data_IF_216704068401
#
_entry.id   IF_216704068401
#
_cell.length_a   1.000
_cell.length_b   1.000
_cell.length_c   1.000
_cell.angle_alpha   90.00
_cell.angle_beta   90.00
_cell.angle_gamma   90.00
#
_symmetry.space_group_name_H-M   'P 1'
#
loop_
_entity.id
_entity.type
_entity.pdbx_description
1 polymer ?
#
# COMPACT_ATOMS: atom_id res chain seq x y z
N UNK A 1 -5.76 5.84 -0.70
CA UNK A 1 -6.53 6.14 0.03
C UNK A 1 -6.05 7.22 1.20
N UNK A 2 -6.60 8.61 1.59
CA UNK A 2 -6.19 9.39 2.56
C UNK A 2 -5.99 8.78 3.88
N UNK A 3 -5.80 8.32 5.01
CA UNK A 3 -5.40 8.25 5.94
C UNK A 3 -5.60 9.84 6.24
N UNK A 4 -6.66 10.36 7.79
CA UNK A 4 -6.51 11.55 8.26
C UNK A 4 -5.13 11.48 9.42
N UNK A 5 -4.62 11.92 8.94
CA UNK A 5 -3.36 12.73 9.32
C UNK A 5 -4.12 13.58 10.86
N UNK A 6 -4.91 14.67 10.72
CA UNK A 6 -5.46 15.03 12.29
C UNK A 6 -6.09 14.00 13.17
N UNK A 7 -6.17 12.46 12.52
CA UNK A 7 -7.09 11.89 13.63
C UNK A 7 -6.15 10.52 13.93
N UNK A 8 -4.56 10.94 13.33
CA UNK A 8 -3.79 9.41 13.67
C UNK A 8 -2.65 10.01 14.52
N UNK A 9 -1.65 11.26 13.29
CA UNK A 9 -0.78 11.69 14.28
C UNK A 9 -0.28 13.15 14.26
N UNK A 10 -1.03 14.21 13.56
CA UNK A 10 -1.19 15.44 13.82
C UNK A 10 -2.00 16.03 14.93
N UNK A 11 -1.73 16.06 15.83
CA UNK A 11 -2.27 16.65 17.39
C UNK A 11 -2.51 18.11 17.34
N UNK A 12 -4.07 18.26 17.44
CA UNK A 12 -4.34 19.86 16.79
C UNK A 12 -5.29 20.25 17.93
N UNK A 13 -4.62 20.63 18.87
CA UNK A 13 -5.53 21.52 19.93
C UNK A 13 -6.57 22.26 19.63
N UNK A 14 -5.65 23.37 19.48
CA UNK A 14 -6.47 24.33 19.02
C UNK A 14 -8.24 24.22 18.19
N UNK A 15 -7.86 23.37 16.93
CA UNK A 15 -9.36 23.08 16.22
C UNK A 15 -9.94 21.94 17.06
N UNK A 16 -9.75 21.58 18.14
CA UNK A 16 -10.94 20.68 18.97
C UNK A 16 -11.66 21.91 19.59
N UNK A 17 -10.62 23.11 20.16
CA UNK A 17 -11.38 23.98 20.74
C UNK A 17 -11.65 25.28 19.67
N UNK A 18 -11.99 25.51 18.38
CA UNK A 18 -12.44 25.78 17.66
C UNK A 18 -13.98 24.70 16.79
N UNK A 19 -14.14 23.85 17.31
CA UNK A 19 -15.21 22.77 16.92
C UNK A 19 -16.46 23.69 16.73
N UNK A 20 -17.06 23.30 15.50
CA UNK A 20 -18.15 24.12 14.98
C UNK A 20 -17.98 25.83 14.65
N UNK A 21 -17.01 26.36 14.21
CA UNK A 21 -16.54 27.35 14.39
C UNK A 21 -16.57 27.72 12.67
N UNK A 22 -16.77 28.61 12.08
CA UNK A 22 -16.58 28.58 10.64
C UNK A 22 -15.01 28.66 10.42
N UNK A 23 -14.32 27.80 9.29
CA UNK A 23 -13.53 28.13 8.31
C UNK A 23 -12.76 29.47 8.53
N UNK A 24 -12.35 30.25 9.12
CA UNK A 24 -11.69 31.79 8.44
C UNK A 24 -11.61 31.76 6.98
N UNK A 25 -11.59 32.81 6.32
CA UNK A 25 -11.27 33.23 4.77
C UNK A 25 -10.08 33.69 4.94
N UNK A 26 -9.03 34.16 5.64
CA UNK A 26 -7.91 33.91 5.86
C UNK A 26 -7.27 32.77 5.54
N UNK A 27 -8.00 31.66 6.21
CA UNK A 27 -7.37 30.13 6.56
C UNK A 27 -7.40 29.36 4.63
N UNK A 28 -8.90 29.71 4.67
CA UNK A 28 -9.26 29.17 3.10
C UNK A 28 -8.91 29.54 2.17
N UNK A 29 -8.51 31.14 2.27
CA UNK A 29 -8.44 31.86 0.83
C UNK A 29 -8.83 31.46 -0.46
N UNK A 30 -8.11 31.41 -1.59
CA UNK A 30 -8.66 31.13 -2.96
C UNK A 30 -8.40 29.27 -2.95
N UNK A 31 -8.12 28.85 -2.29
CA UNK A 31 -7.65 27.29 -2.43
C UNK A 31 -8.92 26.60 -3.47
N UNK A 32 -8.53 25.89 -4.01
CA UNK A 32 -9.13 25.02 -4.65
C UNK A 32 -9.67 23.87 -3.97
N UNK A 33 -11.27 23.50 -3.39
CA UNK A 33 -11.61 22.62 -3.26
C UNK A 33 -12.60 21.83 -3.82
N UNK A 34 -12.75 20.00 -3.59
CA UNK A 34 -13.68 19.73 -4.04
C UNK A 34 -15.01 19.79 -4.48
N UNK A 35 -15.72 19.45 -5.79
CA UNK A 35 -16.62 20.19 -5.42
C UNK A 35 -17.92 19.65 -4.50
N UNK A 36 -18.03 18.78 -3.40
CA UNK A 36 -18.29 18.63 -2.39
C UNK A 36 -18.46 19.61 -1.19
N UNK A 37 -16.87 20.22 -1.08
CA UNK A 37 -17.02 20.84 0.09
C UNK A 37 -17.23 22.76 -0.82
N UNK A 38 -16.55 23.02 -1.90
CA UNK A 38 -16.70 24.08 -2.81
C UNK A 38 -18.10 24.70 -2.85
N UNK A 39 -19.34 23.93 -2.74
CA UNK A 39 -20.19 24.39 -3.21
C UNK A 39 -21.33 23.96 -1.68
N UNK A 40 -20.42 23.98 -0.20
CA UNK A 40 -21.32 24.11 0.60
C UNK A 40 -21.36 25.23 1.57
N UNK A 41 -22.79 25.51 2.37
CA UNK A 41 -22.46 27.02 2.44
C UNK A 41 -21.97 27.52 4.00
N UNK A 42 -21.61 26.22 4.15
CA UNK A 42 -21.20 26.59 5.50
C UNK A 42 -19.65 25.44 5.99
N UNK A 43 -18.37 25.72 6.43
CA UNK A 43 -17.79 24.80 6.19
C UNK A 43 -16.74 24.95 7.84
N UNK A 44 -17.52 24.27 8.88
CA UNK A 44 -17.44 24.08 9.96
C UNK A 44 -16.13 23.38 10.60
N UNK A 45 -14.99 24.10 11.14
CA UNK A 45 -14.21 23.46 11.92
C UNK A 45 -14.56 22.34 12.71
N UNK A 46 -13.53 20.88 12.51
CA UNK A 46 -13.89 20.00 13.49
C UNK A 46 -12.27 19.19 13.93
N UNK A 47 -12.71 19.32 15.19
CA UNK A 47 -10.94 18.68 15.84
C UNK A 47 -10.96 17.01 15.78
N UNK A 48 -9.92 16.66 15.98
CA UNK A 48 -10.08 14.75 16.38
C UNK A 48 -11.13 14.77 17.28
N UNK A 49 -12.20 13.49 17.38
CA UNK A 49 -12.56 12.88 18.53
C UNK A 49 -11.80 11.72 18.68
N UNK A 50 -10.98 12.03 18.79
CA UNK A 50 -10.12 10.32 19.56
C UNK A 50 -8.92 11.18 20.60
N UNK A 51 -8.39 10.50 21.53
CA UNK A 51 -7.27 10.98 22.40
C UNK A 51 -5.78 10.95 21.65
N UNK A 52 -5.17 11.38 21.92
CA UNK A 52 -3.50 11.66 21.58
C UNK A 52 -3.02 11.41 22.69
N UNK A 53 -1.51 11.06 22.87
CA UNK A 53 -0.79 10.74 23.85
C UNK A 53 0.74 10.53 23.38
N UNK A 54 2.00 11.35 23.66
CA UNK A 54 3.27 11.39 23.19
C UNK A 54 4.09 9.90 23.17
N UNK A 55 4.81 9.44 22.61
CA UNK A 55 5.44 8.10 22.85
C UNK A 55 6.63 8.34 22.48
N UNK A 56 7.55 7.17 23.15
CA UNK A 56 8.84 7.27 23.04
C UNK A 56 9.67 7.93 23.08
N UNK A 57 10.90 8.21 23.09
CA UNK A 57 11.57 9.28 23.16
C UNK A 57 12.14 10.60 22.33
N UNK A 58 11.16 10.24 20.83
CA UNK A 58 10.39 11.21 20.38
C UNK A 58 9.86 12.15 20.58
N UNK A 59 9.20 11.76 21.64
CA UNK A 59 7.58 12.25 21.95
C UNK A 59 6.48 12.96 21.16
N UNK A 60 6.58 11.59 19.92
CA UNK A 60 6.09 11.62 19.07
C UNK A 60 4.29 11.57 19.39
N UNK A 61 3.93 12.18 18.82
CA UNK A 61 2.05 12.53 18.98
C UNK A 61 1.52 11.36 18.58
N UNK A 62 0.50 10.31 18.81
CA UNK A 62 0.40 9.38 17.85
C UNK A 62 -1.27 9.26 19.01
N UNK A 63 -2.39 8.55 17.82
CA UNK A 63 -4.04 8.56 18.08
C UNK A 63 -3.76 7.53 19.12
N UNK A 64 -4.48 7.08 19.89
CA UNK A 64 -5.47 5.64 20.97
C UNK A 64 -5.48 4.61 19.65
N UNK A 65 -5.94 5.12 18.69
CA UNK A 65 -6.25 4.12 17.64
C UNK A 65 -4.84 3.21 17.35
N UNK A 66 -3.99 3.66 17.64
CA UNK A 66 -2.60 2.96 16.89
C UNK A 66 -2.14 2.82 18.16
N UNK A 67 -2.18 1.32 18.70
CA UNK A 67 -1.56 1.87 20.31
C UNK A 67 -0.32 0.74 19.99
N UNK A 68 -0.49 -0.08 18.88
CA UNK A 68 1.07 -1.01 18.56
C UNK A 68 1.74 -0.03 17.72
N UNK A 69 1.58 0.60 16.55
CA UNK A 69 2.05 1.65 15.77
C UNK A 69 2.92 2.56 16.84
N UNK A 70 2.41 3.26 18.37
CA UNK A 70 2.68 3.78 19.35
C UNK A 70 4.38 3.17 20.00
N UNK A 71 3.82 2.02 19.66
CA UNK A 71 4.93 1.18 20.90
C UNK A 71 6.39 1.11 19.66
N UNK A 72 6.41 1.44 19.09
CA UNK A 72 7.51 1.82 18.01
C UNK A 72 7.55 2.63 17.62
N UNK A 73 7.03 3.66 17.96
CA UNK A 73 7.10 4.71 17.55
C UNK A 73 8.96 5.69 17.36
N UNK A 74 9.29 5.76 18.07
CA UNK A 74 10.95 5.99 18.19
C UNK A 74 11.64 5.09 17.29
N UNK A 75 10.76 4.11 16.35
CA UNK A 75 11.42 3.55 14.78
C UNK A 75 10.95 3.90 13.70
N UNK A 76 10.18 5.05 13.86
CA UNK A 76 9.58 5.72 12.78
C UNK A 76 9.69 7.29 12.49
N UNK A 77 10.10 7.77 10.86
CA UNK A 77 9.72 9.18 10.73
C UNK A 77 8.47 9.96 10.43
N UNK A 78 8.14 10.89 10.97
CA UNK A 78 6.98 11.42 10.51
C UNK A 78 7.16 12.36 9.80
N UNK A 79 6.57 12.37 8.69
CA UNK A 79 7.38 13.32 7.39
C UNK A 79 5.43 14.60 7.42
N UNK A 80 5.81 15.54 8.09
CA UNK A 80 4.19 16.26 7.97
C UNK A 80 4.53 17.50 7.16
N UNK A 81 5.58 17.20 5.98
CA UNK A 81 5.19 18.37 4.87
C UNK A 81 4.55 17.51 3.70
N UNK A 82 4.47 16.47 3.52
CA UNK A 82 3.50 16.05 2.64
C UNK A 82 2.95 16.77 1.58
N UNK A 83 2.63 17.13 0.07
CA UNK A 83 2.24 17.79 -1.08
C UNK A 83 1.73 16.81 -2.04
N UNK A 84 0.60 17.32 -2.68
CA UNK A 84 -0.02 16.80 -3.64
C UNK A 84 -0.56 17.88 -4.19
N UNK A 85 -0.50 18.22 -5.59
CA UNK A 85 -1.83 18.67 -6.47
C UNK A 85 -3.03 18.11 -6.76
N UNK A 86 -3.01 17.03 -6.12
CA UNK A 86 -4.32 15.90 -6.84
C UNK A 86 -5.54 16.01 -5.63
N UNK A 87 -6.71 16.46 -5.80
CA UNK A 87 -8.05 16.28 -5.08
C UNK A 87 -8.92 15.24 -5.00
N UNK A 88 -8.02 14.41 -6.22
CA UNK A 88 -9.20 13.37 -6.53
C UNK A 88 -8.37 11.59 -6.68
N UNK A 89 -8.98 10.85 -6.00
CA UNK A 89 -8.23 9.55 -5.32
C UNK A 89 -7.18 9.17 -6.83
N UNK A 90 -7.35 8.68 -7.78
CA UNK A 90 -7.32 8.12 -9.03
C UNK A 90 -6.12 8.87 -9.34
N UNK A 91 -5.99 10.07 -9.63
CA UNK A 91 -4.77 10.91 -10.15
C UNK A 91 -3.27 10.98 -9.05
N UNK A 92 -4.50 11.06 -7.53
CA UNK A 92 -3.39 11.00 -6.50
C UNK A 92 -2.99 9.91 -5.70
N UNK A 93 -2.91 8.53 -6.58
CA UNK A 93 -2.30 7.16 -6.14
C UNK A 93 -1.65 7.30 -7.40
N UNK A 94 -2.11 7.76 -9.11
CA UNK A 94 -0.71 7.72 -10.02
C UNK A 94 -0.03 8.78 -9.49
N UNK A 95 -0.30 9.90 -9.27
CA UNK A 95 0.99 11.06 -8.90
C UNK A 95 2.04 10.11 -7.77
N UNK A 96 1.37 9.43 -6.62
CA UNK A 96 2.33 8.72 -5.82
C UNK A 96 3.10 7.28 -6.35
N UNK A 97 2.68 6.85 -7.18
CA UNK A 97 3.02 5.61 -7.84
C UNK A 97 4.20 6.20 -8.75
N UNK A 98 4.18 7.22 -9.63
CA UNK A 98 4.70 7.22 -10.90
C UNK A 98 5.18 9.08 -11.42
N UNK A 99 4.53 9.47 -10.42
CA UNK A 99 5.18 11.29 -10.33
C UNK A 99 4.14 11.78 -11.27
N UNK A 100 3.10 10.73 -11.78
CA UNK A 100 2.16 11.14 -12.46
C UNK A 100 1.09 11.39 -12.37
N UNK A 101 0.04 12.83 -12.72
CA UNK A 101 -1.40 12.71 -12.77
C UNK A 101 -2.18 11.83 -13.55
N UNK A 102 -2.03 11.54 -14.66
CA UNK A 102 -1.56 10.85 -15.89
C UNK A 102 -1.35 9.90 -15.88
N UNK A 103 -2.02 8.65 -16.41
CA UNK A 103 -1.39 7.37 -16.27
C UNK A 103 -0.07 6.70 -17.34
N UNK A 104 0.18 6.35 -17.49
CA UNK A 104 1.26 5.33 -18.52
C UNK A 104 2.77 5.81 -18.20
N UNK A 105 3.30 6.40 -17.12
CA UNK A 105 4.57 6.49 -16.59
C UNK A 105 4.72 4.83 -15.48
N UNK A 106 5.82 4.75 -15.72
CA UNK A 106 6.45 3.77 -14.97
C UNK A 106 6.02 4.07 -13.42
N UNK A 107 5.62 3.11 -12.74
CA UNK A 107 5.24 3.06 -11.30
C UNK A 107 6.98 2.70 -10.51
N UNK A 108 6.82 3.03 -9.52
CA UNK A 108 8.31 3.51 -8.40
C UNK A 108 8.75 2.01 -8.06
N UNK A 109 7.83 1.22 -8.13
CA UNK A 109 8.40 -0.21 -8.08
C UNK A 109 9.31 -0.74 -9.62
N UNK A 110 8.82 -0.46 -10.45
CA UNK A 110 9.13 -0.93 -11.76
C UNK A 110 10.03 -0.08 -12.17
N UNK A 111 10.54 1.18 -12.01
CA UNK A 111 12.03 2.00 -11.89
C UNK A 111 13.23 1.56 -10.55
N UNK A 112 12.79 1.11 -9.84
CA UNK A 112 13.07 0.52 -8.50
C UNK A 112 14.17 -1.00 -9.62
N UNK A 113 13.27 -2.00 -9.82
CA UNK A 113 13.81 -3.58 -10.45
C UNK A 113 14.02 -2.79 -11.99
N UNK A 114 14.06 -1.65 -12.41
CA UNK A 114 14.69 -1.79 -13.76
C UNK A 114 16.18 -0.56 -13.57
N UNK A 115 16.35 0.01 -12.43
CA UNK A 115 17.07 0.43 -11.72
C UNK A 115 18.14 -0.09 -11.17
N UNK A 116 17.77 -1.20 -10.34
CA UNK A 116 18.63 -1.60 -8.99
C UNK A 116 18.57 -3.05 -9.44
N UNK A 117 17.71 -3.51 -10.44
CA UNK A 117 17.95 -4.53 -10.77
C UNK A 117 17.33 -6.09 -9.84
N UNK A 118 17.41 -7.39 -9.60
CA UNK A 118 16.88 -8.46 -8.76
C UNK A 118 17.98 -9.12 -7.85
N UNK A 119 17.21 -9.04 -6.63
CA UNK A 119 18.12 -10.03 -5.61
C UNK A 119 18.34 -11.59 -5.88
N UNK A 120 17.01 -11.76 -6.27
CA UNK A 120 16.40 -13.02 -6.39
C UNK A 120 16.37 -13.58 -7.89
N UNK A 121 16.54 -14.91 -8.57
CA UNK A 121 16.28 -14.76 -9.49
C UNK A 121 15.00 -15.93 -9.65
N UNK A 122 14.36 -16.44 -8.24
CA UNK A 122 13.08 -17.19 -8.17
C UNK A 122 11.95 -16.57 -8.26
N UNK A 123 11.93 -15.96 -7.62
CA UNK A 123 10.53 -14.33 -7.29
C UNK A 123 10.76 -12.72 -8.22
N UNK A 124 9.59 -12.10 -8.56
CA UNK A 124 9.53 -11.06 -9.30
C UNK A 124 10.21 -10.13 -7.75
N UNK A 125 10.94 -8.90 -8.61
CA UNK A 125 11.25 -8.26 -7.82
C UNK A 125 10.52 -6.67 -7.66
N UNK A 126 9.33 -6.83 -8.54
CA UNK A 126 8.02 -5.89 -7.64
C UNK A 126 6.96 -7.05 -7.76
N UNK A 127 6.35 -7.10 -6.09
CA UNK A 127 5.36 -7.78 -6.09
C UNK A 127 4.20 -6.77 -5.62
N UNK A 128 3.05 -6.80 -6.09
CA UNK A 128 1.68 -6.27 -5.29
C UNK A 128 0.48 -6.81 -4.85
N UNK A 129 0.31 -6.62 -3.24
CA UNK A 129 -0.50 -7.49 -2.44
C UNK A 129 -1.76 -6.41 -1.94
N UNK A 130 -2.99 -7.09 -2.58
CA UNK A 130 -3.88 -6.50 -2.12
C UNK A 130 -5.07 -6.82 -1.25
N UNK A 131 -5.32 -6.38 0.03
CA UNK A 131 -6.37 -6.78 1.05
C UNK A 131 -7.38 -7.14 0.38
N UNK A 132 -8.07 -8.31 0.42
CA UNK A 132 -9.13 -9.12 -0.01
C UNK A 132 -10.59 -8.28 1.05
N UNK A 133 -11.54 -8.22 0.23
CA UNK A 133 -13.09 -7.79 1.12
C UNK A 133 -13.19 -6.36 1.41
N UNK A 134 -12.12 -5.43 1.11
CA UNK A 134 -12.34 -3.97 0.68
C UNK A 134 -12.77 -3.35 -0.33
N UNK A 135 -13.51 -2.80 -0.38
CA UNK A 135 -13.98 -1.90 -1.04
C UNK A 135 -13.70 -0.23 -1.24
N UNK A 136 -14.30 0.71 -1.77
CA UNK A 136 -13.71 1.67 -2.01
C UNK A 136 -13.09 2.35 -3.79
N UNK A 137 -12.18 2.96 -3.47
CA UNK A 137 -11.52 3.57 -4.60
C UNK A 137 -11.21 2.82 -5.98
N UNK A 138 -11.26 1.99 -6.76
CA UNK A 138 -10.80 1.38 -7.34
C UNK A 138 -9.53 1.26 -7.60
N UNK A 139 -8.10 0.30 -7.70
CA UNK A 139 -7.35 -0.12 -7.69
C UNK A 139 -7.04 -0.64 -9.17
N UNK A 140 -6.13 0.17 -10.11
CA UNK A 140 -6.23 -0.28 -11.55
C UNK A 140 -4.52 -0.73 -11.48
N UNK A 141 -4.34 -1.52 -12.59
CA UNK A 141 -3.48 -2.10 -12.73
C UNK A 141 -1.86 -1.13 -13.35
N UNK A 142 -2.30 -0.15 -13.94
CA UNK A 142 -1.09 0.92 -13.99
C UNK A 142 -0.49 1.26 -12.96
N UNK A 143 -1.14 1.14 -11.37
CA UNK A 143 -1.16 2.21 -10.39
C UNK A 143 0.74 1.03 -10.00
N UNK A 144 0.71 0.08 -10.73
CA UNK A 144 2.04 -1.09 -10.13
C UNK A 144 2.35 -1.72 -11.46
N UNK A 145 2.33 -0.52 -13.00
CA UNK A 145 2.64 -0.85 -14.32
C UNK A 145 4.33 -0.58 -14.55
N UNK A 146 4.40 -1.26 -15.43
CA UNK A 146 5.73 -0.66 -15.82
C UNK A 146 5.91 0.81 -17.02
N UNK A 147 4.67 0.89 -17.30
CA UNK A 147 4.23 2.10 -18.49
C UNK A 147 5.60 1.79 -19.62
N UNK A 148 6.43 2.30 -19.94
CA UNK A 148 7.19 2.26 -21.24
C UNK A 148 8.60 1.57 -20.98
N UNK A 149 8.72 0.98 -20.04
CA UNK A 149 10.07 0.13 -19.79
C UNK A 149 9.49 -1.29 -19.84
N UNK A 150 10.35 -2.30 -20.42
CA UNK A 150 10.10 -3.42 -20.54
C UNK A 150 9.02 -4.21 -19.63
N UNK A 151 8.29 -4.75 -20.23
CA UNK A 151 6.85 -5.69 -19.48
C UNK A 151 7.83 -6.52 -18.72
N UNK A 152 9.02 -7.19 -18.89
CA UNK A 152 9.29 -7.73 -17.39
C UNK A 152 9.66 -7.07 -15.94
N UNK A 153 9.33 -5.84 -15.92
CA UNK A 153 9.70 -4.81 -14.62
C UNK A 153 8.16 -4.55 -14.55
N UNK A 154 7.36 -5.30 -15.05
CA UNK A 154 5.95 -5.13 -14.12
C UNK A 154 5.45 -5.77 -13.10
N UNK A 155 5.00 -5.25 -12.36
CA UNK A 155 4.60 -6.22 -10.83
C UNK A 155 3.72 -7.19 -11.10
N UNK A 156 4.31 -8.38 -10.43
CA UNK A 156 3.16 -9.61 -10.01
C UNK A 156 2.40 -9.22 -8.96
N UNK A 157 1.20 -9.31 -9.48
CA UNK A 157 -0.09 -9.36 -8.08
C UNK A 157 -0.04 -11.12 -7.41
N UNK A 158 0.11 -11.13 -6.12
CA UNK A 158 -0.23 -11.90 -5.29
C UNK A 158 -1.73 -11.85 -4.90
N UNK A 159 -2.53 -13.00 -5.64
CA UNK A 159 -3.65 -13.03 -5.37
C UNK A 159 -3.98 -13.46 -3.51
N UNK A 160 -5.41 -12.99 -2.90
CA UNK A 160 -5.34 -14.18 -2.09
C UNK A 160 -6.55 -15.42 -2.42
N UNK A 161 -5.66 -16.47 -1.99
CA UNK A 161 -6.60 -18.07 -2.35
C UNK A 161 -5.40 -18.87 -2.44
N UNK A 162 -5.74 -20.11 -2.85
CA UNK A 162 -4.58 -21.31 -3.02
C UNK A 162 -3.96 -21.19 -4.74
N UNK A 163 -4.43 -20.26 -5.04
CA UNK A 163 -3.37 -20.28 -6.15
C UNK A 163 -2.86 -18.21 -6.16
N UNK A 164 -2.08 -18.20 -5.49
CA UNK A 164 -1.23 -16.59 -5.18
C UNK A 164 -1.30 -16.07 -6.38
N UNK A 165 -0.96 -16.67 -7.50
CA UNK A 165 -0.10 -16.69 -8.98
C UNK A 165 -0.90 -17.09 -9.89
N UNK A 166 -1.72 -17.12 -10.62
CA UNK A 166 -2.99 -17.43 -11.41
C UNK A 166 -1.55 -18.44 -12.29
N UNK A 167 -2.09 -19.10 -12.38
CA UNK A 167 -1.60 -20.35 -13.86
C UNK A 167 0.19 -20.19 -13.83
N UNK A 168 0.26 -20.31 -12.58
CA UNK A 168 2.11 -20.58 -12.34
C UNK A 168 1.75 -22.19 -11.77
N UNK A 169 0.54 -22.63 -11.29
CA UNK A 169 0.75 -24.39 -10.96
C UNK A 169 0.42 -24.90 -11.94
N UNK A 170 1.01 -26.54 -11.97
CA UNK A 170 1.22 -27.19 -12.93
C UNK A 170 -0.73 -27.58 -13.11
N UNK A 171 -1.43 -27.96 -14.13
CA UNK A 171 -2.90 -28.82 -14.07
C UNK A 171 -2.75 -30.00 -13.82
N UNK A 172 -3.58 -30.62 -13.52
CA UNK A 172 -3.56 -31.73 -12.94
C UNK A 172 -3.16 -33.04 -14.38
N UNK A 173 -1.87 -33.93 -14.42
CA UNK A 173 -1.74 -34.78 -15.26
C UNK A 173 -0.14 -33.88 -16.22
N UNK A 174 -0.12 -32.47 -15.57
CA UNK A 174 0.85 -32.13 -16.38
C UNK A 174 2.60 -32.19 -14.86
N UNK A 175 3.52 -32.95 -15.62
CA UNK A 175 4.40 -32.89 -14.99
C UNK A 175 5.56 -31.76 -14.67
N UNK A 176 5.84 -31.49 -13.96
CA UNK A 176 7.33 -30.30 -13.94
C UNK A 176 8.15 -30.38 -15.21
N UNK A 177 8.74 -32.11 -15.40
CA UNK A 177 9.59 -32.43 -16.66
C UNK A 177 8.91 -32.40 -17.86
N UNK A 178 7.74 -32.43 -17.89
CA UNK A 178 6.89 -32.05 -19.33
C UNK A 178 6.41 -30.42 -19.23
N UNK A 179 6.41 -29.65 -18.19
CA UNK A 179 6.14 -28.30 -18.42
C UNK A 179 7.45 -27.37 -18.77
N UNK A 180 8.56 -28.19 -18.25
CA UNK A 180 10.27 -27.80 -18.94
C UNK A 180 10.46 -27.49 -20.15
N UNK A 181 9.94 -29.33 -20.65
CA UNK A 181 10.11 -29.70 -21.98
C UNK A 181 9.41 -28.36 -23.23
N UNK A 182 8.14 -28.07 -22.63
CA UNK A 182 7.59 -27.20 -23.46
C UNK A 182 7.89 -26.04 -23.39
N UNK A 183 8.27 -25.51 -22.27
CA UNK A 183 9.13 -23.99 -22.21
C UNK A 183 10.66 -24.02 -22.77
N UNK A 184 11.31 -24.93 -22.74
CA UNK A 184 12.32 -25.27 -23.53
C UNK A 184 11.68 -25.21 -25.26
N UNK A 185 10.90 -25.72 -25.78
CA UNK A 185 10.36 -25.61 -27.31
C UNK A 185 9.75 -24.06 -27.22
N UNK A 186 9.18 -23.63 -26.43
CA UNK A 186 8.65 -22.02 -26.33
C UNK A 186 9.73 -21.15 -26.45
N UNK A 187 10.74 -21.37 -25.64
CA UNK A 187 11.98 -20.35 -25.92
C UNK A 187 12.98 -20.72 -27.02
N UNK A 188 12.84 -21.91 -28.03
CA UNK A 188 13.55 -22.36 -29.01
C UNK A 188 12.86 -21.35 -30.29
N UNK A 189 11.16 -21.27 -30.34
CA UNK A 189 10.40 -20.94 -31.40
C UNK A 189 10.56 -19.45 -30.94
N UNK A 190 10.49 -18.79 -29.88
CA UNK A 190 11.04 -16.97 -29.70
C UNK A 190 12.20 -16.83 -30.04
N UNK A 191 13.60 -17.48 -29.99
CA UNK A 191 14.50 -17.43 -30.01
C UNK A 191 14.89 -17.65 -31.82
N UNK A 192 14.31 -18.31 -32.41
CA UNK A 192 13.99 -18.24 -33.96
C UNK A 192 13.33 -17.05 -34.18
N UNK A 193 12.35 -16.73 -33.90
CA UNK A 193 11.59 -15.33 -34.10
C UNK A 193 12.46 -14.43 -33.92
N UNK A 194 13.14 -14.00 -32.51
CA UNK A 194 14.14 -12.99 -32.58
C UNK A 194 15.70 -12.39 -33.11
N UNK A 195 15.94 -13.71 -33.93
CA UNK A 195 16.61 -14.02 -34.79
C UNK A 195 16.36 -13.09 -36.32
N UNK A 196 15.16 -13.47 -36.91
CA UNK A 196 14.40 -13.17 -37.63
C UNK A 196 14.31 -11.28 -37.68
N UNK A 197 12.96 -11.05 -36.33
CA UNK A 197 12.90 -10.08 -36.11
C UNK A 197 13.20 -9.38 -34.92
N UNK A 198 14.52 -9.09 -34.42
CA UNK A 198 14.86 -8.09 -33.00
C UNK A 198 13.80 -7.49 -32.54
N UNK A 199 12.69 -7.95 -31.20
CA UNK A 199 12.45 -7.47 -30.63
C UNK A 199 12.30 -7.70 -29.05
N UNK A 200 12.56 -6.39 -28.52
CA UNK A 200 12.44 -6.84 -27.41
C UNK A 200 11.43 -7.33 -26.17
N UNK A 201 10.41 -7.35 -26.91
CA UNK A 201 9.04 -8.02 -26.06
C UNK A 201 9.16 -9.98 -26.24
N UNK A 202 9.70 -9.84 -27.41
CA UNK A 202 10.26 -11.42 -27.81
C UNK A 202 11.02 -11.83 -26.31
N UNK A 203 12.16 -11.13 -26.24
CA UNK A 203 12.78 -11.51 -24.76
C UNK A 203 12.37 -11.38 -23.36
N UNK A 204 11.49 -10.50 -23.25
CA UNK A 204 10.59 -10.09 -22.46
C UNK A 204 9.38 -11.46 -21.99
N UNK A 205 8.85 -11.73 -22.71
CA UNK A 205 8.56 -13.41 -22.86
C UNK A 205 9.18 -14.19 -22.74
N UNK A 206 10.21 -14.70 -23.48
CA UNK A 206 11.07 -15.75 -22.55
C UNK A 206 11.14 -15.84 -21.23
N UNK A 207 12.18 -14.57 -20.72
CA UNK A 207 12.03 -14.06 -19.18
C UNK A 207 10.97 -14.43 -17.96
N UNK A 208 9.85 -13.98 -18.91
CA UNK A 208 8.41 -14.14 -18.20
C UNK A 208 8.16 -15.47 -17.82
N UNK A 209 8.68 -16.37 -18.99
CA UNK A 209 8.42 -18.14 -18.61
C UNK A 209 9.13 -18.19 -18.08
N UNK A 210 10.70 -18.07 -18.31
CA UNK A 210 11.48 -18.58 -17.24
C UNK A 210 10.98 -18.55 -15.52
N UNK A 211 10.77 -17.21 -15.46
CA UNK A 211 10.43 -16.43 -14.14
C UNK A 211 9.10 -17.55 -13.55
N UNK A 212 7.95 -17.01 -14.68
CA UNK A 212 7.04 -18.11 -14.13
C UNK A 212 7.13 -19.63 -13.69
N UNK A 213 8.01 -20.26 -14.09
CA UNK A 213 8.65 -21.57 -14.00
C UNK A 213 9.15 -21.71 -12.78
N UNK A 214 10.10 -20.70 -12.57
CA UNK A 214 10.85 -21.11 -11.51
C UNK A 214 9.75 -20.26 -9.76
N UNK A 215 9.15 -19.73 -10.29
CA UNK A 215 7.69 -19.29 -9.27
C UNK A 215 7.22 -20.60 -8.99
N UNK A 216 7.15 -21.41 -9.84
CA UNK A 216 5.93 -22.43 -9.48
C UNK A 216 6.57 -23.34 -7.83
N UNK A 217 8.17 -23.42 -7.92
CA UNK A 217 8.35 -24.15 -6.40
C UNK A 217 8.31 -23.27 -5.83
N UNK A 218 8.38 -21.37 -5.90
CA UNK A 218 9.09 -20.50 -4.78
C UNK A 218 8.21 -20.14 -4.13
N UNK A 219 6.58 -19.83 -4.90
CA UNK A 219 5.39 -19.03 -4.18
C UNK A 219 5.09 -19.96 -3.41
N UNK A 220 4.84 -21.19 -3.64
CA UNK A 220 4.22 -22.06 -2.38
C UNK A 220 5.22 -21.50 -0.89
N UNK A 221 6.09 -22.04 -1.60
CA UNK A 221 6.80 -21.81 0.30
C UNK A 221 7.54 -20.27 0.42
N UNK A 222 6.71 -19.42 -0.12
CA UNK A 222 6.67 -18.12 -0.21
C UNK A 222 5.97 -17.55 1.33
N UNK A 223 4.47 -18.43 0.80
CA UNK A 223 3.04 -18.08 1.02
C UNK A 223 2.97 -19.29 2.35
N UNK A 224 3.11 -20.54 2.48
CA UNK A 224 2.81 -21.54 3.64
C UNK A 224 4.03 -20.87 4.55
N UNK A 225 2.46 -20.57 5.89
CA UNK A 225 2.51 -19.96 7.52
C UNK A 225 2.62 -21.78 8.35
N UNK A 226 2.89 -22.32 7.71
CA UNK A 226 2.47 -23.56 8.52
C UNK A 226 3.59 -23.84 9.72
N UNK A 227 4.54 -23.61 8.98
CA UNK A 227 5.94 -23.74 9.72
C UNK A 227 6.17 -22.03 10.56
N UNK A 228 5.39 -21.35 10.40
CA UNK A 228 5.65 -20.26 11.46
C UNK A 228 5.42 -20.32 12.56
N UNK A 229 6.50 -19.68 13.74
CA UNK A 229 6.04 -19.81 15.10
C UNK A 229 5.02 -19.03 15.60
N UNK A 230 4.06 -19.61 16.52
CA UNK A 230 2.70 -18.87 17.34
C UNK A 230 3.01 -17.67 17.76
N UNK A 231 4.38 -17.37 18.37
CA UNK A 231 4.36 -16.16 18.51
C UNK A 231 4.72 -15.14 17.81
N UNK A 232 5.26 -15.54 16.39
CA UNK A 232 5.47 -14.74 15.35
C UNK A 232 3.79 -14.50 14.87
N UNK A 233 2.84 -15.10 14.51
CA UNK A 233 1.85 -15.17 14.23
C UNK A 233 0.88 -14.04 15.57
N UNK A 234 1.08 -14.62 16.26
CA UNK A 234 0.53 -14.00 17.95
C UNK A 234 0.83 -12.09 17.28
N UNK A 235 1.84 -11.71 17.28
CA UNK A 235 2.47 -10.33 16.84
C UNK A 235 1.48 -9.78 15.56
N UNK A 236 1.52 -10.32 15.00
CA UNK A 236 0.49 -10.09 13.56
C UNK A 236 -0.79 -10.12 13.75
N UNK A 237 -1.20 -10.34 15.22
CA UNK A 237 -3.12 -10.42 15.13
C UNK A 237 -3.42 -11.47 14.49
N UNK A 238 -4.59 -11.92 14.77
CA UNK A 238 -5.58 -13.22 14.68
C UNK A 238 -5.35 -13.15 12.83
N UNK A 239 -5.49 -12.04 12.71
CA UNK A 239 -5.80 -11.92 10.90
C UNK A 239 -4.97 -11.90 10.29
N UNK A 240 -3.29 -12.64 11.05
CA UNK A 240 -2.48 -13.20 9.86
C UNK A 240 -2.82 -14.66 9.44
N UNK A 241 -3.37 -15.32 9.89
CA UNK A 241 -4.43 -16.89 9.59
C UNK A 241 -5.18 -16.41 8.48
N UNK A 242 -5.82 -15.52 8.29
CA UNK A 242 -6.81 -15.29 7.08
C UNK A 242 -5.75 -15.06 5.34
N UNK A 243 -5.55 -15.84 5.02
CA UNK A 243 -5.05 -15.55 3.27
C UNK A 243 -5.93 -14.27 2.57
N UNK A 244 -4.85 -12.98 2.46
CA UNK A 244 -5.12 -11.59 1.69
C UNK A 244 -5.55 -11.10 2.71
N UNK A 245 -6.09 -10.90 3.91
CA UNK A 245 -6.24 -9.71 4.97
C UNK A 245 -4.96 -9.10 5.08
N UNK A 246 -4.88 -7.70 5.90
CA UNK A 246 -3.60 -6.94 5.71
C UNK A 246 -2.91 -7.31 6.09
N UNK A 247 -3.43 -8.20 7.69
CA UNK A 247 -2.11 -8.93 8.44
C UNK A 247 -1.27 -10.51 7.94
N UNK A 248 -2.26 -10.99 6.61
CA UNK A 248 -1.40 -11.92 6.01
C UNK A 248 -0.38 -11.31 5.32
N UNK A 249 -1.00 -10.32 4.52
CA UNK A 249 -0.23 -9.67 3.72
C UNK A 249 1.00 -9.07 4.26
N UNK A 250 1.15 -8.28 5.37
CA UNK A 250 2.10 -8.05 6.25
C UNK A 250 3.04 -9.18 6.44
N UNK A 251 2.71 -10.57 7.04
CA UNK A 251 3.51 -11.52 7.09
C UNK A 251 4.45 -11.87 5.75
N UNK A 252 3.60 -11.85 4.96
CA UNK A 252 4.17 -12.55 3.78
C UNK A 252 5.00 -11.95 3.09
N UNK A 253 4.53 -10.07 2.98
CA UNK A 253 5.65 -8.92 2.65
C UNK A 253 7.18 -9.42 3.63
N UNK A 254 7.23 -9.39 4.44
CA UNK A 254 8.58 -10.33 5.38
C UNK A 254 9.02 -11.28 4.87
N UNK A 255 8.33 -12.26 4.55
CA UNK A 255 8.54 -13.62 3.71
C UNK A 255 9.61 -13.33 2.09
N UNK A 256 8.87 -12.46 1.53
CA UNK A 256 9.22 -11.75 0.56
C UNK A 256 10.30 -11.24 0.42
N UNK A 257 10.64 -10.36 1.50
CA UNK A 257 11.25 -9.31 1.89
C UNK A 257 12.95 -10.64 2.30
N UNK A 258 13.10 -11.16 2.54
CA UNK A 258 13.72 -12.17 3.26
C UNK A 258 14.21 -13.13 2.41
N UNK A 259 13.43 -13.43 0.70
CA UNK A 259 13.73 -14.02 -0.12
C UNK A 259 14.16 -12.59 -1.64
N UNK A 260 14.47 -12.01 -1.01
CA UNK A 260 15.13 -10.77 -2.13
C UNK A 260 13.75 -10.38 -2.89
N UNK A 261 13.04 -9.93 -2.62
CA UNK A 261 12.02 -9.31 -3.61
C UNK A 261 12.02 -8.03 -3.29
N UNK A 262 12.59 -7.17 -3.96
CA UNK A 262 12.97 -5.72 -4.39
C UNK A 262 11.98 -5.10 -3.51
N UNK A 263 10.96 -4.66 -3.80
CA UNK A 263 9.65 -3.80 -3.83
C UNK A 263 8.55 -4.49 -3.63
N UNK A 264 7.84 -4.67 -2.59
CA UNK A 264 6.49 -5.20 -1.96
C UNK A 264 5.70 -3.98 -1.89
N UNK A 265 4.73 -4.27 -2.45
CA UNK A 265 3.58 -3.06 -2.32
C UNK A 265 2.24 -3.67 -1.68
N UNK A 266 1.52 -3.02 -0.66
CA UNK A 266 0.69 -3.50 0.18
C UNK A 266 -0.46 -2.50 0.16
N UNK A 267 -1.83 -2.49 -0.76
CA UNK A 267 -2.69 -1.75 -1.15
C UNK A 267 -3.98 -2.53 0.15
N UNK A 268 -4.47 -1.35 0.97
CA UNK A 268 -5.53 -1.57 2.03
C UNK A 268 -6.19 0.03 1.67
N UNK A 269 -7.62 -0.50 0.69
CA UNK A 269 -8.43 0.85 0.51
C UNK A 269 -9.33 0.61 1.87
N UNK A 270 -10.08 1.68 1.82
CA UNK A 270 -11.10 2.38 2.71
C UNK A 270 -11.25 3.55 3.69
N UNK A 271 -9.69 3.97 3.80
CA UNK A 271 -9.37 5.39 4.06
C UNK A 271 -10.21 6.68 3.89
N UNK A 272 -11.26 6.23 3.14
CA UNK A 272 -12.29 7.00 2.32
C UNK A 272 -13.42 7.84 2.70
N UNK A 273 -13.07 8.83 4.08
CA UNK A 273 -14.09 9.06 5.45
C UNK A 273 -14.74 10.55 5.23
N UNK A 274 -15.48 10.55 3.79
CA UNK A 274 -16.16 11.59 3.87
C UNK A 274 -18.02 11.26 4.72
N UNK A 275 -17.64 10.82 5.69
CA UNK A 275 -18.79 10.36 6.49
C UNK A 275 -18.35 9.32 7.23
N UNK A 276 -18.94 9.05 8.54
CA UNK A 276 -19.01 7.91 9.57
C UNK A 276 -17.74 7.51 9.97
N UNK A 277 -16.53 8.98 9.86
CA UNK A 277 -15.45 8.81 10.20
C UNK A 277 -14.78 8.08 11.47
N UNK A 278 -15.68 8.12 12.43
CA UNK A 278 -15.34 7.47 14.18
C UNK A 278 -15.21 6.03 13.57
N UNK A 279 -16.56 5.50 12.96
CA UNK A 279 -16.65 4.04 13.20
C UNK A 279 -15.55 3.45 12.21
N UNK A 280 -15.24 4.53 10.38
CA UNK A 280 -14.86 4.20 9.91
C UNK A 280 -13.24 4.03 10.53
N UNK A 281 -12.56 4.74 10.58
CA UNK A 281 -11.36 5.22 10.97
C UNK A 281 -10.69 4.08 12.21
N UNK A 282 -11.69 4.01 13.23
CA UNK A 282 -11.96 2.79 14.06
C UNK A 282 -11.53 0.98 13.00
N UNK A 283 -12.07 1.25 12.30
CA UNK A 283 -12.41 -0.14 11.92
C UNK A 283 -10.89 -0.43 10.64
N UNK A 284 -10.19 0.51 10.19
CA UNK A 284 -8.95 0.66 9.69
C UNK A 284 -7.89 0.60 10.32
N UNK A 285 -7.66 0.77 11.38
CA UNK A 285 -6.86 1.28 12.25
C UNK A 285 -6.45 -0.22 12.78
N UNK A 286 -7.45 -0.94 13.56
CA UNK A 286 -7.82 -2.55 13.98
C UNK A 286 -7.29 -3.62 12.88
N UNK A 287 -7.50 -3.12 11.22
CA UNK A 287 -7.28 -3.84 10.37
C UNK A 287 -5.45 -3.92 10.02
N UNK A 288 -5.10 -2.64 10.79
CA UNK A 288 -3.97 -2.24 10.13
C UNK A 288 -2.66 -2.16 11.59
N UNK A 289 -3.11 -1.19 12.26
CA UNK A 289 -2.52 -0.86 13.54
C UNK A 289 -0.99 -2.45 13.98
N UNK A 290 -2.05 -3.21 14.54
CA UNK A 290 -1.18 -4.30 15.06
C UNK A 290 -0.39 -4.72 14.10
N UNK A 291 -0.35 -5.42 12.50
CA UNK A 291 0.87 -6.04 11.58
C UNK A 291 1.44 -5.17 11.06
N UNK A 292 1.25 -3.93 10.63
CA UNK A 292 1.76 -2.75 10.26
C UNK A 292 3.38 -2.60 11.41
N UNK A 293 3.31 -2.72 12.68
CA UNK A 293 4.09 -2.33 13.96
C UNK A 293 4.58 -3.67 13.70
N UNK A 294 3.80 -4.88 13.71
CA UNK A 294 4.67 -6.43 13.97
C UNK A 294 5.68 -6.15 12.36
N UNK A 295 5.05 -6.10 11.41
CA UNK A 295 6.39 -5.82 10.19
C UNK A 295 7.36 -5.49 10.34
N UNK A 296 7.38 -4.04 11.08
CA UNK A 296 8.81 -2.86 11.38
C UNK A 296 9.77 -3.80 11.97
N UNK A 297 8.75 -4.39 13.43
CA UNK A 297 9.53 -5.09 14.58
C UNK A 297 10.18 -6.54 14.17
N UNK A 298 9.55 -7.17 13.34
CA UNK A 298 10.00 -8.43 12.62
C UNK A 298 11.44 -8.09 11.31
N UNK A 299 11.05 -7.11 10.88
CA UNK A 299 12.45 -7.13 10.20
C UNK A 299 13.22 -6.36 11.24
N UNK A 300 12.95 -5.74 11.75
CA UNK A 300 14.06 -5.08 13.06
C UNK A 300 14.99 -6.28 13.68
N UNK A 301 13.88 -7.18 14.27
CA UNK A 301 14.33 -8.88 15.22
C UNK A 301 15.05 -9.53 14.12
N UNK A 302 15.20 -9.39 12.67
CA UNK A 302 15.89 -10.49 11.56
C UNK A 302 17.15 -9.18 11.49
N UNK A 303 17.50 -8.28 12.19
CA UNK A 303 18.59 -7.02 11.12
C UNK A 303 18.33 -6.65 9.76
N UNK A 304 17.12 -6.43 8.86
CA UNK A 304 16.91 -6.53 8.04
C UNK A 304 16.03 -5.27 7.75
N UNK A 305 15.65 -4.28 9.08
CA UNK A 305 14.88 -3.20 8.93
C UNK A 305 16.56 -2.17 8.52
N UNK A 306 17.78 -2.23 9.14
CA UNK A 306 18.41 -1.27 8.58
C UNK A 306 18.52 -1.06 7.01
N UNK A 307 18.29 -2.47 6.04
CA UNK A 307 17.98 -2.45 4.70
C UNK A 307 16.92 -2.42 4.49
N UNK A 308 16.35 -2.12 4.78
CA UNK A 308 14.57 -1.96 4.46
C UNK A 308 13.93 -0.78 4.68
N UNK A 309 13.65 0.06 3.66
CA UNK A 309 12.30 0.97 3.79
C UNK A 309 11.35 0.70 4.40
N UNK A 310 10.70 1.09 5.15
CA UNK A 310 9.14 0.86 5.00
C UNK A 310 8.52 1.70 4.92
N UNK A 311 7.80 2.39 3.76
CA UNK A 311 6.62 3.49 3.89
C UNK A 311 4.85 3.31 4.07
N UNK A 312 4.63 3.98 4.76
CA UNK A 312 3.36 3.85 5.15
C UNK A 312 2.39 5.06 5.10
N UNK A 313 1.31 5.20 4.25
CA UNK A 313 0.62 6.42 3.80
C UNK A 313 -0.33 6.50 2.89
N UNK A 314 -0.56 7.88 2.26
CA UNK A 314 -1.70 8.10 1.14
C UNK A 314 -1.73 9.04 0.28
N UNK A 315 -2.48 9.55 -0.56
CA UNK A 315 -1.81 10.16 -1.68
C UNK A 315 -2.19 11.86 -1.29
N UNK A 316 -2.53 11.66 -0.14
CA UNK A 316 -3.59 13.16 0.38
C UNK A 316 -3.88 12.66 1.50
N UNK A 317 -3.91 13.89 2.52
CA UNK A 317 -4.88 14.02 4.01
C UNK A 317 -6.26 14.52 3.81
N UNK A 318 -6.56 15.09 4.81
CA UNK A 318 -7.62 15.13 5.01
C UNK A 318 -7.68 16.66 5.45
N UNK A 319 -8.95 16.89 6.10
CA UNK A 319 -9.58 18.62 5.95
C UNK A 319 -9.92 18.73 7.79
N UNK A 320 -9.59 20.00 8.14
CA UNK A 320 -9.61 20.39 8.87
C UNK A 320 -11.46 20.75 9.55
N UNK A 321 -12.07 20.72 8.67
CA UNK A 321 -13.47 20.78 8.81
C UNK A 321 -13.80 19.75 7.90
N UNK A 322 -15.51 19.87 8.70
CA UNK A 322 -16.10 18.78 8.63
C UNK A 322 -16.45 18.98 6.78
N UNK A 323 -16.60 17.57 5.89
CA UNK A 323 -17.56 17.66 4.90
C UNK A 323 -19.30 17.79 5.19
N UNK A 324 -20.12 18.66 4.63
CA UNK A 324 -21.49 18.74 4.75
C UNK A 324 -21.42 19.88 5.85
N UNK A 325 -22.72 19.42 6.44
CA UNK A 325 -23.20 19.80 8.28
C UNK A 325 -22.69 18.54 9.14
N UNK A 326 -22.37 20.07 9.62
CA UNK A 326 -21.55 19.43 11.21
C UNK A 326 -22.88 19.19 12.36
N UNK A 327 -23.39 18.33 12.93
CA UNK A 327 -23.99 18.38 13.91
C UNK A 327 -23.36 17.97 15.15
N UNK A 328 -23.32 19.11 16.41
CA UNK A 328 -23.09 18.05 17.65
C UNK A 328 -23.61 17.01 17.82
N UNK A 329 -22.72 16.08 18.46
CA UNK A 329 -22.56 14.55 18.84
C UNK A 329 -22.55 13.78 17.62
N UNK A 330 -23.15 13.96 16.73
CA UNK A 330 -23.43 13.48 15.20
C UNK A 330 -21.79 12.68 15.09
N UNK A 331 -21.97 11.58 14.15
CA UNK A 331 -20.66 11.16 13.73
C UNK A 331 -20.49 12.31 12.07
N UNK A 332 -18.87 12.66 11.43
CA UNK A 332 -18.85 13.41 10.65
C UNK A 332 -18.30 12.78 9.74
N UNK A 333 -17.64 13.37 8.66
CA UNK A 333 -16.61 13.26 7.76
C UNK A 333 -15.34 14.03 7.29
N UNK A 334 -14.66 13.85 6.32
CA UNK A 334 -13.50 14.82 6.13
C UNK A 334 -13.41 14.91 4.61
N UNK A 335 -12.85 16.05 4.18
CA UNK A 335 -13.06 15.96 2.72
C UNK A 335 -11.55 15.91 1.81
N UNK A 336 -10.95 16.01 0.83
CA UNK A 336 -9.58 15.89 0.53
C UNK A 336 -9.00 16.92 1.02
N UNK A 337 -7.37 16.54 1.76
CA UNK A 337 -6.65 18.23 1.87
C UNK A 337 -5.00 17.09 1.40
N UNK A 338 -4.64 18.03 0.14
CA UNK A 338 -3.69 17.76 -0.28
C UNK A 338 -2.16 18.61 -0.08
N UNK A 339 -2.78 19.43 0.88
CA UNK A 339 -1.60 20.85 0.84
C UNK A 339 -0.44 20.48 2.01
N UNK A 340 -0.65 19.84 2.97
CA UNK A 340 -0.11 19.29 4.09
C UNK A 340 -0.45 18.32 4.49
N UNK A 341 0.17 16.99 4.71
CA UNK A 341 -0.26 15.50 5.49
C UNK A 341 1.02 15.26 6.22
N UNK A 342 0.47 14.25 6.42
CA UNK A 342 1.58 13.56 7.36
C UNK A 342 1.60 11.75 6.54
#
# INVERSE_FOLDING_TARGET
>A
GGPSQLDLFDHKPLLLEQTGQQLPDSVRGGQRLTGMSGNQSSIPLVGSPFQFAQHGESGAWVSELLPHTAGVADRLCFVKTMFTESINHGPGVTFMQSGSQIPGRPSIGAWLDYGLGRETDNLPAFVVLITKNKSGQPLQSHLWGAGFLPSRHQAVRFRSGADPVLYVNNPPGVSAESRRLMLNGLRQLHEHQFAGTPDAEIAARIANYEMAYRMQASVPEATDFSNEPQHVLDRYGPAAKDAGSFAANCLLARRLAERGVRFIQLYHQGWDHHGGLKGGLKRQCQETDQPAAALVQDLADRGMLDETLVIWGGEFGRTNYCQGLYRPGADFGRDHHPRCFT
#
